data_IF_460284643560
#
_entry.id   IF_460284643560
#
_cell.length_a   1.000
_cell.length_b   1.000
_cell.length_c   1.000
_cell.angle_alpha   90.00
_cell.angle_beta   90.00
_cell.angle_gamma   90.00
#
_symmetry.space_group_name_H-M   'P 1'
#
loop_
_entity.id
_entity.type
_entity.pdbx_description
1 polymer ?
#
# COMPACT_ATOMS: atom_id res chain seq x y z
N UNK A 1 20.94 13.36 -2.20
CA UNK A 1 19.89 12.55 -0.94
C UNK A 1 19.01 11.88 -1.50
N UNK A 2 18.69 11.80 -2.77
CA UNK A 2 17.60 11.80 -3.84
C UNK A 2 16.53 11.08 -4.02
N UNK A 3 17.46 9.74 -3.05
CA UNK A 3 16.27 8.14 -3.96
C UNK A 3 16.69 7.05 -2.75
N UNK A 4 16.53 7.23 -1.47
CA UNK A 4 16.65 6.73 -0.49
C UNK A 4 14.69 5.63 0.00
N UNK A 5 14.05 6.74 -0.18
CA UNK A 5 12.86 6.50 0.09
C UNK A 5 11.89 5.90 -1.19
N UNK A 6 11.88 6.17 -2.29
CA UNK A 6 11.49 5.68 -3.11
C UNK A 6 10.89 4.00 -3.35
N UNK A 7 11.96 3.18 -2.95
CA UNK A 7 11.81 1.76 -2.93
C UNK A 7 11.42 1.20 -1.31
N UNK A 8 11.38 1.95 -0.75
CA UNK A 8 10.91 1.78 0.79
C UNK A 8 9.44 1.75 1.13
N UNK A 9 8.59 0.97 2.01
CA UNK A 9 7.37 0.96 2.23
C UNK A 9 7.50 2.44 3.42
N UNK A 10 7.10 3.23 2.96
CA UNK A 10 6.63 4.76 3.69
C UNK A 10 5.89 4.07 4.64
N UNK A 11 5.77 4.84 5.97
CA UNK A 11 4.57 4.25 6.74
C UNK A 11 4.13 6.39 6.95
N UNK A 12 2.91 5.64 6.07
CA UNK A 12 1.99 7.20 6.24
C UNK A 12 0.25 6.99 6.58
N UNK A 13 -0.27 8.23 7.64
CA UNK A 13 -1.42 8.05 7.79
C UNK A 13 -1.87 8.72 6.27
N UNK A 14 -3.32 8.01 6.52
CA UNK A 14 -4.44 7.68 5.26
C UNK A 14 -4.36 9.28 4.54
N UNK A 15 -5.02 10.25 4.86
CA UNK A 15 -4.76 11.61 4.97
C UNK A 15 -3.47 12.01 4.34
N UNK A 16 -2.37 11.66 4.80
CA UNK A 16 -1.00 11.78 4.56
C UNK A 16 -1.01 11.39 2.68
N UNK A 17 -1.30 9.88 2.90
CA UNK A 17 -1.02 9.12 1.90
C UNK A 17 -2.14 9.56 0.45
N UNK A 18 -3.64 9.89 0.83
CA UNK A 18 -4.29 9.96 -0.30
C UNK A 18 -4.41 11.61 -0.74
N UNK A 19 -3.29 12.22 -0.25
CA UNK A 19 -2.86 14.05 -0.72
C UNK A 19 -1.24 13.97 -1.69
N UNK A 20 -0.96 12.97 -2.07
CA UNK A 20 0.64 12.93 -2.26
C UNK A 20 0.08 13.00 -3.69
N UNK A 21 0.93 13.81 -4.47
CA UNK A 21 0.76 14.56 -5.54
C UNK A 21 1.39 13.89 -6.77
N UNK A 22 0.15 13.44 -8.01
CA UNK A 22 0.11 12.54 -8.75
C UNK A 22 1.16 13.28 -10.09
N UNK A 23 2.00 12.85 -10.27
CA UNK A 23 2.52 13.21 -11.75
C UNK A 23 2.18 12.00 -12.57
N UNK A 24 1.24 12.37 -13.82
CA UNK A 24 1.29 11.56 -14.53
C UNK A 24 2.07 11.60 -15.79
N UNK A 25 2.76 10.35 -16.56
CA UNK A 25 3.60 10.05 -17.13
C UNK A 25 3.61 10.71 -18.48
N UNK A 26 4.67 11.23 -19.50
CA UNK A 26 4.01 11.43 -20.96
C UNK A 26 3.61 10.54 -21.65
N UNK A 27 4.37 9.73 -21.67
CA UNK A 27 3.57 8.16 -22.02
C UNK A 27 2.52 7.52 -21.59
N UNK A 28 1.27 6.76 -22.17
CA UNK A 28 0.52 6.47 -21.30
C UNK A 28 1.07 4.90 -20.89
N UNK A 29 2.24 4.36 -21.56
CA UNK A 29 2.98 3.40 -20.92
C UNK A 29 3.78 3.51 -19.89
N UNK A 30 3.53 4.33 -19.31
CA UNK A 30 4.44 4.89 -18.32
C UNK A 30 4.09 5.21 -16.77
N UNK A 31 3.99 4.24 -15.67
CA UNK A 31 3.25 4.16 -14.50
C UNK A 31 3.28 5.78 -13.91
N UNK A 32 1.39 6.13 -13.32
CA UNK A 32 1.80 7.46 -12.41
C UNK A 32 3.16 7.29 -11.66
N UNK A 33 3.01 8.64 -11.45
CA UNK A 33 4.72 8.88 -10.36
C UNK A 33 4.20 9.43 -9.42
N UNK A 34 4.02 9.49 -7.64
CA UNK A 34 3.83 9.64 -6.72
C UNK A 34 5.01 10.46 -5.86
N UNK A 35 4.85 11.39 -5.45
CA UNK A 35 5.36 12.85 -4.28
C UNK A 35 4.69 13.07 -3.46
N UNK A 36 5.80 13.30 -2.29
CA UNK A 36 5.10 14.11 -1.12
C UNK A 36 6.67 15.44 -1.08
N UNK A 37 5.99 16.54 -0.89
CA UNK A 37 6.66 17.41 -0.93
C UNK A 37 7.78 17.83 -2.27
N UNK A 38 7.38 16.98 -3.44
CA UNK A 38 8.88 16.78 -4.28
C UNK A 38 9.64 15.47 -4.33
N UNK A 39 9.52 14.83 -2.97
CA UNK A 39 10.18 13.55 -2.82
C UNK A 39 9.41 12.50 -3.65
N UNK A 40 10.21 11.53 -4.12
CA UNK A 40 9.41 10.50 -4.79
C UNK A 40 9.38 8.95 -4.04
N UNK A 41 7.51 8.93 -4.11
CA UNK A 41 7.53 7.34 -3.43
C UNK A 41 7.13 6.55 -4.47
N UNK A 42 6.93 5.17 -4.24
CA UNK A 42 6.56 4.21 -4.62
C UNK A 42 6.03 2.89 -4.10
N UNK A 43 6.01 3.39 -2.92
CA UNK A 43 5.76 1.97 -1.56
C UNK A 43 5.40 2.85 -0.21
N UNK A 44 3.99 2.25 0.07
CA UNK A 44 3.41 2.39 1.65
C UNK A 44 3.17 1.76 2.32
N UNK A 45 3.26 1.89 3.57
CA UNK A 45 2.43 1.23 4.70
C UNK A 45 1.83 1.64 5.20
N UNK A 46 0.53 1.45 5.59
CA UNK A 46 -0.50 1.95 6.67
C UNK A 46 -0.82 0.96 7.50
N UNK A 47 -1.63 1.20 8.35
CA UNK A 47 -2.53 0.43 9.18
C UNK A 47 -3.93 1.34 10.04
N UNK A 48 -4.89 0.33 9.65
CA UNK A 48 -6.19 0.88 10.04
C UNK A 48 -7.28 -0.53 10.50
N UNK A 49 -8.33 -0.18 10.41
CA UNK A 49 -9.69 -1.15 10.13
C UNK A 49 -10.19 -1.25 8.90
N UNK A 50 -10.38 -2.62 8.90
CA UNK A 50 -11.13 -2.58 7.63
C UNK A 50 -12.59 -1.99 7.57
N UNK A 51 -12.58 -1.36 6.43
CA UNK A 51 -14.25 -0.52 6.65
C UNK A 51 -15.09 -1.13 5.23
N UNK A 52 -14.54 -1.95 4.56
CA UNK A 52 -15.38 -2.56 3.08
C UNK A 52 -14.32 -3.51 2.35
N UNK A 53 -15.68 -4.15 1.89
CA UNK A 53 -14.62 -5.35 1.68
C UNK A 53 -15.46 -5.73 0.21
N UNK A 54 -14.98 -6.29 -1.04
CA UNK A 54 -15.35 -6.79 -1.69
C UNK A 54 -14.83 -7.49 -2.52
N UNK A 55 -14.85 -9.24 -2.25
CA UNK A 55 -13.97 -10.35 -2.98
C UNK A 55 -14.70 -10.81 -4.69
N UNK A 56 -13.67 -10.34 -5.63
CA UNK A 56 -13.71 -11.37 -6.79
C UNK A 56 -13.06 -12.36 -6.90
N UNK A 57 -13.53 -13.69 -6.90
CA UNK A 57 -12.35 -14.65 -6.73
C UNK A 57 -11.41 -15.07 -8.10
N UNK A 58 -10.78 -15.55 -8.01
CA UNK A 58 -9.49 -15.48 -8.72
C UNK A 58 -9.29 -14.32 -9.45
N UNK A 59 -9.71 -13.17 -9.12
CA UNK A 59 -9.66 -12.09 -9.98
C UNK A 59 -8.66 -11.03 -8.55
N UNK A 60 -9.28 -10.72 -6.94
CA UNK A 60 -8.80 -9.94 -6.21
C UNK A 60 -9.53 -9.73 -5.44
N UNK A 61 -9.01 -8.60 -4.18
CA UNK A 61 -9.70 -8.84 -2.86
C UNK A 61 -9.73 -7.08 -3.04
N UNK A 62 -10.74 -6.07 -3.09
CA UNK A 62 -10.95 -4.94 -2.56
C UNK A 62 -10.88 -4.46 -1.55
N UNK A 63 -10.75 -3.48 -0.92
CA UNK A 63 -10.97 -3.18 0.88
C UNK A 63 -10.57 -1.77 0.89
N UNK A 64 -11.37 -1.43 1.96
CA UNK A 64 -10.51 -0.52 2.48
C UNK A 64 -9.79 -0.39 3.96
N UNK A 65 -9.33 0.68 4.49
CA UNK A 65 -8.19 0.60 5.44
C UNK A 65 -8.47 2.18 5.98
N UNK A 66 -9.01 2.47 7.54
CA UNK A 66 -9.35 3.53 7.89
C UNK A 66 -8.90 3.68 9.46
N UNK A 67 -7.87 4.75 9.12
CA UNK A 67 -6.87 4.99 10.40
C UNK A 67 -7.18 6.63 11.34
N UNK A 68 -8.83 6.65 10.58
CA UNK A 68 -9.56 7.90 11.57
C UNK A 68 -8.64 9.04 11.44
N UNK A 69 -8.13 8.92 10.09
CA UNK A 69 -7.79 10.27 9.54
C UNK A 69 -8.26 10.54 7.56
N UNK A 70 -8.45 8.93 7.49
CA UNK A 70 -9.47 9.35 6.04
C UNK A 70 -9.29 7.43 5.62
N UNK A 71 -9.76 7.43 4.62
CA UNK A 71 -9.85 5.74 3.92
C UNK A 71 -8.99 5.09 3.01
N UNK A 72 -8.15 4.67 3.25
CA UNK A 72 -7.50 3.89 2.04
C UNK A 72 -7.25 3.08 1.19
N UNK A 73 -7.77 3.02 -0.33
CA UNK A 73 -8.26 1.79 -0.99
C UNK A 73 -7.32 0.88 -1.20
N UNK A 74 -7.62 -0.29 -0.91
CA UNK A 74 -6.35 -1.14 -0.73
C UNK A 74 -7.21 -2.51 -2.15
N UNK A 75 -6.25 -2.83 -3.05
CA UNK A 75 -6.20 -4.18 -4.02
C UNK A 75 -5.37 -5.72 -3.40
N UNK A 76 -5.99 -6.34 -3.48
CA UNK A 76 -4.42 -7.68 -3.14
C UNK A 76 -5.40 -8.32 -4.47
N UNK A 77 -4.09 -8.89 -5.29
CA UNK A 77 -4.58 -9.83 -6.82
C UNK A 77 -4.65 -10.62 -6.39
N UNK A 78 -5.91 -12.03 -6.95
CA UNK A 78 -5.75 -13.19 -6.71
C UNK A 78 -5.67 -14.11 -8.09
N UNK A 79 -4.81 -13.64 -8.99
CA UNK A 79 -5.31 -13.55 -10.31
C UNK A 79 -3.70 -14.64 -10.61
N UNK A 80 -3.04 -14.93 -9.48
CA UNK A 80 -1.79 -15.60 -9.86
C UNK A 80 -1.40 -16.65 -10.81
N UNK A 81 -2.42 -17.97 -10.81
CA UNK A 81 -2.07 -18.53 -11.79
C UNK A 81 -3.17 -18.23 -13.04
N UNK A 82 -3.36 -17.88 -13.24
CA UNK A 82 -4.04 -17.40 -14.85
C UNK A 82 -3.12 -15.87 -15.02
N UNK A 83 -2.63 -15.36 -14.45
CA UNK A 83 -2.04 -13.66 -14.78
C UNK A 83 -0.80 -14.36 -16.55
N UNK A 84 -0.95 -13.70 -17.18
CA UNK A 84 0.63 -13.58 -17.61
C UNK A 84 2.00 -13.39 -17.08
N UNK A 85 1.37 -12.09 -16.33
CA UNK A 85 2.68 -11.99 -15.38
C UNK A 85 3.60 -13.06 -14.91
N UNK A 86 3.02 -14.10 -14.77
CA UNK A 86 3.91 -15.18 -14.10
C UNK A 86 4.64 -16.16 -14.64
N UNK A 87 4.01 -15.91 -16.31
CA UNK A 87 4.22 -17.13 -16.70
C UNK A 87 5.72 -17.66 -17.13
N UNK A 88 6.67 -17.16 -16.86
CA UNK A 88 8.16 -16.88 -16.84
C UNK A 88 9.01 -17.14 -15.06
N UNK A 89 7.87 -17.22 -14.25
CA UNK A 89 8.15 -17.49 -13.20
C UNK A 89 8.46 -19.34 -12.87
N UNK A 90 8.88 -19.58 -11.79
CA UNK A 90 8.84 -21.13 -11.16
C UNK A 90 7.60 -21.78 -11.23
N UNK A 91 7.07 -22.37 -11.31
CA UNK A 91 5.28 -22.74 -11.35
C UNK A 91 4.80 -23.21 -9.48
N UNK A 92 6.09 -23.87 -9.06
CA UNK A 92 5.76 -23.82 -7.33
C UNK A 92 6.06 -22.78 -6.85
N UNK A 93 6.68 -21.85 -6.84
CA UNK A 93 6.84 -20.33 -6.39
C UNK A 93 5.56 -19.78 -6.46
N UNK A 94 5.32 -19.95 -7.78
CA UNK A 94 3.64 -18.72 -8.50
C UNK A 94 2.63 -19.85 -7.36
N UNK A 95 2.66 -21.19 -7.07
CA UNK A 95 1.65 -21.63 -5.79
C UNK A 95 1.75 -21.07 -4.77
N UNK A 96 3.06 -21.01 -4.03
CA UNK A 96 3.19 -20.47 -2.61
C UNK A 96 2.48 -18.80 -2.73
N UNK A 97 2.97 -18.19 -3.68
CA UNK A 97 2.27 -16.88 -3.78
C UNK A 97 0.42 -16.58 -3.95
N UNK A 98 0.26 -17.63 -4.89
CA UNK A 98 -1.00 -17.56 -4.50
C UNK A 98 -2.04 -18.44 -3.32
N UNK A 99 -1.10 -19.58 -2.68
CA UNK A 99 -1.84 -19.73 -1.75
C UNK A 99 -1.48 -19.00 -0.63
N UNK A 100 -0.48 -18.33 -0.33
CA UNK A 100 -0.50 -16.71 0.76
C UNK A 100 -1.48 -15.83 0.30
N UNK A 101 -1.74 -15.34 -0.76
CA UNK A 101 -2.47 -14.08 -1.24
C UNK A 101 -4.10 -15.09 -0.47
N UNK A 102 -5.00 -16.39 -0.96
CA UNK A 102 -5.55 -16.73 -0.87
C UNK A 102 -5.94 -16.77 1.14
N UNK A 103 -5.25 -16.93 1.56
CA UNK A 103 -4.65 -16.87 3.05
C UNK A 103 -5.01 -15.33 3.30
N UNK A 104 -4.16 -14.27 2.77
CA UNK A 104 -4.82 -13.17 3.24
C UNK A 104 -5.50 -12.54 3.23
N UNK A 105 -6.46 -12.82 2.18
CA UNK A 105 -7.69 -12.81 1.50
C UNK A 105 -8.66 -13.01 2.54
N UNK A 106 -8.36 -14.18 3.30
CA UNK A 106 -9.73 -15.02 4.38
C UNK A 106 -9.49 -14.00 5.48
N UNK A 107 -8.19 -13.48 5.73
CA UNK A 107 -7.92 -13.02 7.65
C UNK A 107 -8.11 -11.67 7.19
N UNK A 108 -8.43 -10.81 6.17
CA UNK A 108 -9.21 -9.64 5.84
C UNK A 108 -10.67 -9.64 5.86
N UNK A 109 -11.08 -9.08 7.26
CA UNK A 109 -12.60 -8.95 7.43
C UNK A 109 -12.97 -7.98 7.84
N UNK A 110 -13.96 -7.36 7.35
CA UNK A 110 -14.48 -6.18 8.34
C UNK A 110 -14.42 -6.20 9.80
N UNK A 111 -14.27 -4.77 10.46
CA UNK A 111 -13.91 -4.04 11.74
C UNK A 111 -12.41 -4.94 12.20
N UNK A 112 -11.70 -5.81 11.76
CA UNK A 112 -10.32 -6.08 11.91
C UNK A 112 -9.34 -4.96 11.66
N UNK A 113 -8.38 -4.66 12.41
CA UNK A 113 -7.06 -3.77 12.48
C UNK A 113 -5.96 -5.00 11.45
N UNK A 114 -5.81 -4.13 10.29
CA UNK A 114 -4.95 -4.89 9.48
C UNK A 114 -3.93 -4.00 9.03
N UNK A 115 -2.77 -4.05 9.20
CA UNK A 115 -1.08 -3.47 8.48
C UNK A 115 -1.54 -3.82 6.87
N UNK A 116 -1.02 -2.43 6.25
CA UNK A 116 -1.16 -3.26 4.60
C UNK A 116 0.16 -2.92 3.80
N UNK A 117 0.86 -3.37 3.52
CA UNK A 117 1.83 -2.91 2.86
C UNK A 117 1.70 -3.43 1.31
N UNK A 118 2.31 -2.08 0.49
CA UNK A 118 2.28 -2.53 -1.32
C UNK A 118 2.78 -1.29 -2.14
N UNK A 119 2.66 -1.52 -3.32
CA UNK A 119 2.98 -0.34 -3.97
C UNK A 119 1.93 1.09 -4.08
N UNK A 120 2.31 1.78 -3.86
CA UNK A 120 1.32 3.14 -4.57
C UNK A 120 1.00 3.18 -5.99
N UNK A 121 -0.28 3.21 -6.17
CA UNK A 121 -0.50 2.99 -7.45
C UNK A 121 -2.24 4.05 -7.77
N UNK A 122 -2.54 4.46 -8.59
CA UNK A 122 -4.08 5.21 -8.60
C UNK A 122 -4.89 4.05 -9.58
N UNK A 123 -5.92 4.65 -9.56
CA UNK A 123 -7.12 3.95 -10.21
C UNK A 123 -8.19 4.78 -10.21
N UNK A 124 -8.24 5.30 -11.47
CA UNK A 124 -9.61 6.81 -11.97
C UNK A 124 -9.23 7.90 -10.82
N UNK A 125 -7.99 8.28 -10.72
CA UNK A 125 -7.28 9.45 -10.33
C UNK A 125 -7.52 9.36 -8.69
N UNK A 126 -7.75 8.46 -7.82
CA UNK A 126 -7.92 8.25 -6.75
C UNK A 126 -6.57 7.02 -6.42
N UNK A 127 -5.63 7.66 -5.28
CA UNK A 127 -4.75 6.99 -4.83
C UNK A 127 -5.00 5.76 -3.93
N UNK A 128 -4.39 4.82 -4.05
CA UNK A 128 -4.72 3.46 -3.81
C UNK A 128 -3.46 2.46 -3.10
N UNK A 129 -3.54 1.42 -2.31
CA UNK A 129 -2.05 1.03 -2.22
C UNK A 129 -2.65 -0.74 -3.18
N UNK A 130 -1.83 -1.02 -3.35
CA UNK A 130 -1.59 -2.72 -4.74
C UNK A 130 -0.96 -3.47 -3.69
N UNK A 131 -1.60 -4.17 -3.25
CA UNK A 131 -1.40 -4.91 -1.90
C UNK A 131 0.03 -5.82 -2.12
N UNK A 132 1.09 -5.83 -1.34
CA UNK A 132 2.23 -6.84 -1.20
C UNK A 132 1.80 -7.93 -0.27
N UNK A 133 1.87 -7.59 1.16
CA UNK A 133 1.27 -8.25 1.75
C UNK A 133 0.42 -7.47 3.48
N UNK A 134 -0.41 -8.46 4.04
CA UNK A 134 -1.64 -7.89 4.51
C UNK A 134 -1.44 -8.58 6.14
N UNK A 135 -1.27 -8.14 7.20
CA UNK A 135 -1.08 -8.54 8.62
C UNK A 135 -2.26 -8.29 9.43
N UNK A 136 -2.73 -9.32 9.97
CA UNK A 136 -3.98 -8.92 11.12
C UNK A 136 -3.12 -8.55 12.50
N UNK A 137 -2.83 -7.15 12.72
CA UNK A 137 -2.82 -6.91 14.05
C UNK A 137 -3.29 -6.96 15.34
N UNK A 138 -3.16 -8.20 16.01
CA UNK A 138 -3.84 -8.68 17.27
C UNK A 138 -4.11 -7.45 18.36
N UNK A 139 -2.37 -6.76 18.69
CA UNK A 139 -2.19 -6.30 19.80
C UNK A 139 -2.80 -4.57 19.81
N UNK A 140 -3.78 -4.28 20.73
CA UNK A 140 -4.11 -3.15 20.23
C UNK A 140 -3.38 -1.56 20.89
N UNK A 141 -2.18 -2.04 20.94
CA UNK A 141 -1.25 -0.69 21.08
C UNK A 141 -0.48 -1.12 19.57
N UNK A 142 -1.10 -1.19 18.22
CA UNK A 142 -0.25 -1.12 16.96
C UNK A 142 -0.72 0.21 16.44
N UNK A 143 -2.10 0.00 16.52
CA UNK A 143 -2.80 1.46 16.24
C UNK A 143 -1.65 2.61 16.62
N UNK A 144 -1.87 3.34 17.83
CA UNK A 144 -0.98 4.30 18.42
C UNK A 144 -0.18 4.24 18.25
N UNK A 145 1.07 3.02 17.69
CA UNK A 145 2.48 2.95 17.59
C UNK A 145 2.61 2.95 16.38
N UNK A 146 1.85 2.72 15.44
CA UNK A 146 1.40 2.99 14.46
C UNK A 146 1.87 4.43 13.94
N UNK A 147 0.96 5.20 14.55
CA UNK A 147 0.43 6.66 14.40
C UNK A 147 1.80 7.49 15.21
N UNK A 148 2.35 7.06 16.10
CA UNK A 148 3.05 7.39 16.69
C UNK A 148 4.92 7.71 15.33
N UNK A 149 4.67 6.75 14.83
CA UNK A 149 5.63 6.09 13.95
C UNK A 149 5.60 7.23 12.57
N UNK A 150 4.52 7.14 12.13
CA UNK A 150 4.16 8.46 11.04
C UNK A 150 5.15 9.74 11.34
N UNK A 151 4.20 10.38 12.35
CA UNK A 151 4.33 11.37 12.94
C UNK A 151 5.84 11.54 13.19
N UNK A 152 6.46 10.78 13.74
CA UNK A 152 8.03 10.43 13.92
C UNK A 152 8.84 10.35 12.56
N UNK A 153 8.45 10.24 11.39
CA UNK A 153 8.84 9.85 10.57
C UNK A 153 8.49 10.74 8.81
N UNK A 154 7.27 11.61 9.39
CA UNK A 154 7.34 12.91 8.16
C UNK A 154 7.82 13.80 8.92
N UNK A 155 8.50 13.75 10.80
CA UNK A 155 8.80 15.46 11.15
C UNK A 155 10.92 15.07 11.01
N UNK A 156 10.92 13.83 10.86
CA UNK A 156 12.70 13.66 11.45
C UNK A 156 13.12 13.02 9.52
N UNK A 157 12.02 12.91 8.96
CA UNK A 157 12.50 11.70 7.66
C UNK A 157 12.17 12.37 6.11
N UNK A 158 10.57 13.06 6.22
CA UNK A 158 9.91 13.12 4.87
C UNK A 158 10.05 14.83 4.75
N UNK A 159 9.48 15.58 5.77
CA UNK A 159 9.54 16.57 5.48
C UNK A 159 11.15 17.36 5.82
N UNK A 160 12.37 17.04 6.23
CA UNK A 160 13.50 17.76 6.45
C UNK A 160 13.85 18.26 4.93
N UNK A 161 14.03 19.01 4.94
CA UNK A 161 14.51 19.79 3.96
C UNK A 161 15.95 19.53 3.59
N UNK A 162 16.06 19.23 2.35
CA UNK A 162 17.50 19.19 1.97
C UNK A 162 18.75 20.28 2.35
N UNK A 163 19.44 20.64 3.35
CA UNK A 163 20.19 21.37 3.44
C UNK A 163 20.48 22.24 2.29
N UNK A 164 20.11 23.69 1.83
CA UNK A 164 20.55 24.45 0.54
C UNK A 164 21.87 23.88 0.16
N UNK A 165 22.46 23.24 -1.10
CA UNK A 165 23.55 23.45 -1.82
C UNK A 165 23.22 24.84 -2.39
#
# INVERSE_FOLDING_TARGET
MSNQLYNTHVKLLAFDLLSLTQTPSPSSSDPISFSRRGTPLSRAETLGTVTSRELKPHKFLKFTVDDGTGCVPCVLWLNHLSSPYFSRRNPADVRLIADLAEYQASEVKLGVLVRVRGRITAYRGTVQITVSNVIVERDPNMEILHWLDCIKLARKCYDVMPHGK
#
